data_IF_668338060418
#
_entry.id   IF_668338060418
#
_cell.length_a   1.000
_cell.length_b   1.000
_cell.length_c   1.000
_cell.angle_alpha   90.00
_cell.angle_beta   90.00
_cell.angle_gamma   90.00
#
_symmetry.space_group_name_H-M   'P 1'
#
loop_
_entity.id
_entity.type
_entity.pdbx_description
1 polymer ?
#
# COMPACT_ATOMS: atom_id res chain seq x y z
N UNK A 1 -11.38 26.71 22.50
CA UNK A 1 -11.72 26.30 22.23
C UNK A 1 -12.60 26.49 20.81
N UNK A 2 -11.55 26.54 19.44
CA UNK A 2 -12.48 26.84 18.46
C UNK A 2 -12.66 25.35 17.38
N UNK A 3 -13.91 25.02 17.03
CA UNK A 3 -14.57 23.96 16.58
C UNK A 3 -14.05 23.67 15.46
N UNK A 4 -13.73 22.69 15.21
CA UNK A 4 -12.70 22.14 13.39
C UNK A 4 -13.73 22.21 13.06
N UNK A 5 -14.31 22.93 11.71
CA UNK A 5 -14.83 23.22 10.43
C UNK A 5 -14.97 21.75 10.05
N UNK A 6 -16.16 21.63 9.47
CA UNK A 6 -16.61 20.23 8.93
C UNK A 6 -15.35 20.43 7.46
N UNK A 7 -14.95 19.55 7.23
CA UNK A 7 -14.41 19.37 5.52
C UNK A 7 -15.42 19.48 4.71
N UNK A 8 -14.66 20.05 3.44
CA UNK A 8 -15.68 20.34 2.43
C UNK A 8 -14.51 20.07 1.20
N UNK A 9 -14.82 18.47 0.88
CA UNK A 9 -14.19 18.16 0.01
C UNK A 9 -14.27 18.85 -2.07
N UNK A 10 -14.89 19.39 -2.21
CA UNK A 10 -14.81 20.15 -3.17
C UNK A 10 -14.10 22.01 -3.50
N UNK A 11 -13.95 22.34 -2.18
CA UNK A 11 -12.63 23.28 -2.16
C UNK A 11 -11.48 23.28 -1.50
N UNK A 12 -11.56 22.01 -1.25
CA UNK A 12 -9.89 21.62 -0.61
C UNK A 12 -9.16 22.17 -1.40
N UNK A 13 -8.00 22.73 -1.47
CA UNK A 13 -6.73 23.10 -1.95
C UNK A 13 -5.78 22.35 -1.85
N UNK A 14 -5.15 21.98 -3.53
CA UNK A 14 -4.66 20.92 -3.47
C UNK A 14 -3.53 21.16 -2.55
N UNK A 15 -3.39 20.73 -1.07
CA UNK A 15 -2.11 20.68 -0.52
C UNK A 15 -1.30 19.78 -0.55
N UNK A 16 -0.14 20.12 -0.80
CA UNK A 16 1.58 18.88 -0.94
C UNK A 16 1.28 18.64 0.70
N UNK A 17 0.42 18.88 1.43
CA UNK A 17 0.46 18.23 2.85
C UNK A 17 -0.53 17.34 2.72
N UNK A 18 -1.49 17.11 1.98
CA UNK A 18 -2.19 15.85 2.04
C UNK A 18 -1.66 14.89 1.27
N UNK A 19 -0.73 14.66 0.40
CA UNK A 19 -0.39 14.03 -0.01
C UNK A 19 0.59 13.31 0.26
N UNK A 20 1.34 14.02 1.10
CA UNK A 20 2.49 13.95 1.97
C UNK A 20 2.35 12.81 3.52
N UNK A 21 0.55 13.15 4.03
CA UNK A 21 -0.06 12.96 4.94
C UNK A 21 -0.90 11.43 4.23
N UNK A 22 -1.28 11.29 2.79
CA UNK A 22 -1.05 10.33 2.33
C UNK A 22 -0.19 9.40 2.38
N UNK A 23 1.10 9.62 1.53
CA UNK A 23 2.05 8.66 1.77
C UNK A 23 2.50 7.69 3.21
N UNK A 24 2.30 8.92 3.85
CA UNK A 24 2.75 8.77 5.63
C UNK A 24 2.04 7.19 5.76
N UNK A 25 0.55 7.68 5.54
CA UNK A 25 -0.71 6.65 6.20
C UNK A 25 -0.23 4.99 5.38
N UNK A 26 0.14 5.45 3.84
CA UNK A 26 0.45 4.38 2.97
C UNK A 26 1.11 3.57 3.28
N UNK A 27 2.99 4.21 4.01
CA UNK A 27 4.10 3.28 4.57
C UNK A 27 3.79 2.91 5.81
N UNK A 28 3.13 3.80 6.90
CA UNK A 28 2.10 3.11 8.33
C UNK A 28 1.74 1.91 8.15
N UNK A 29 0.61 1.50 7.31
CA UNK A 29 -0.36 0.57 6.97
C UNK A 29 0.81 -0.58 6.10
N UNK A 30 1.38 -0.27 5.19
CA UNK A 30 2.55 -2.05 4.64
C UNK A 30 3.34 -1.87 5.84
N UNK A 31 3.79 -1.28 6.67
CA UNK A 31 4.51 -1.65 7.96
C UNK A 31 3.75 -2.51 9.12
N UNK A 32 2.42 -2.18 9.01
CA UNK A 32 1.56 -2.51 10.04
C UNK A 32 1.21 -4.18 9.53
N UNK A 33 0.36 -3.45 8.18
CA UNK A 33 0.45 -5.64 7.10
C UNK A 33 1.77 -6.22 7.16
N UNK A 34 2.71 -5.90 7.39
CA UNK A 34 4.10 -6.38 7.06
C UNK A 34 3.89 -7.52 8.79
N UNK A 35 3.87 -6.42 9.94
CA UNK A 35 4.76 -7.23 11.41
C UNK A 35 2.86 -7.49 11.94
N UNK A 36 1.80 -7.88 10.49
CA UNK A 36 0.65 -8.77 11.12
C UNK A 36 0.91 -9.64 10.69
N UNK A 37 1.19 -10.36 9.02
CA UNK A 37 1.83 -10.96 8.53
C UNK A 37 3.11 -12.21 9.27
N UNK A 38 3.80 -11.26 10.17
CA UNK A 38 5.42 -11.86 10.50
C UNK A 38 4.60 -12.85 11.70
N UNK A 39 3.46 -11.99 12.42
CA UNK A 39 2.72 -13.09 13.73
C UNK A 39 1.76 -14.00 13.24
N UNK A 40 1.04 -13.76 12.64
CA UNK A 40 0.05 -14.66 11.90
C UNK A 40 -0.03 -15.40 10.37
N UNK A 41 -0.67 -16.57 10.07
CA UNK A 41 -0.59 -17.03 9.15
C UNK A 41 -1.46 -16.05 7.88
N UNK A 42 -1.01 -16.30 6.93
CA UNK A 42 -1.92 -15.65 6.14
C UNK A 42 -3.49 -15.84 5.94
N UNK A 43 -3.62 -17.37 5.91
CA UNK A 43 -4.70 -18.02 6.17
C UNK A 43 -5.80 -17.77 6.84
N UNK A 44 -5.59 -17.45 7.99
CA UNK A 44 -5.75 -17.27 9.22
C UNK A 44 -6.69 -15.36 9.40
N UNK A 45 -6.06 -14.34 8.55
CA UNK A 45 -5.65 -13.62 8.58
C UNK A 45 -7.15 -12.84 8.21
N UNK A 46 -7.96 -12.52 9.02
CA UNK A 46 -8.94 -11.50 7.99
C UNK A 46 -8.79 -9.94 8.66
N UNK A 47 -9.01 -9.44 6.99
CA UNK A 47 -8.59 -7.67 7.21
C UNK A 47 -9.75 -6.98 7.50
N UNK A 48 -10.84 -7.64 7.07
CA UNK A 48 -12.40 -6.63 7.03
C UNK A 48 -13.52 -7.79 7.67
N UNK A 49 -14.84 -7.19 8.04
CA UNK A 49 -15.62 -8.24 8.25
C UNK A 49 -16.89 -8.87 7.26
N UNK A 50 -16.46 -8.44 5.93
CA UNK A 50 -16.88 -9.03 4.56
C UNK A 50 -15.66 -9.55 3.65
N UNK A 51 -14.91 -10.43 4.14
CA UNK A 51 -13.84 -10.43 3.18
C UNK A 51 -14.45 -12.07 2.56
N UNK A 52 -15.53 -12.51 2.99
CA UNK A 52 -16.15 -13.56 1.79
C UNK A 52 -16.58 -13.16 0.63
N UNK A 53 -17.59 -12.11 0.95
CA UNK A 53 -17.97 -11.04 0.01
C UNK A 53 -17.08 -10.10 -1.07
N UNK A 54 -15.72 -9.76 -0.26
CA UNK A 54 -14.89 -9.24 -1.34
C UNK A 54 -14.50 -9.91 -2.23
N UNK A 55 -13.79 -11.02 -1.70
CA UNK A 55 -13.10 -12.30 -2.04
C UNK A 55 -14.28 -12.69 -3.59
N UNK A 56 -15.33 -13.16 -3.17
CA UNK A 56 -16.40 -13.64 -4.56
C UNK A 56 -16.36 -12.28 -5.29
N UNK A 57 -16.78 -11.04 -4.98
CA UNK A 57 -16.79 -10.08 -6.28
C UNK A 57 -15.87 -9.85 -6.96
N UNK A 58 -14.63 -9.92 -6.81
CA UNK A 58 -13.07 -9.51 -6.60
C UNK A 58 -12.99 -10.85 -8.21
N UNK A 59 -12.93 -11.88 -7.79
CA UNK A 59 -13.26 -12.75 -8.44
C UNK A 59 -13.90 -12.70 -9.98
N UNK A 60 -15.47 -12.22 -8.94
CA UNK A 60 -16.35 -12.35 -10.50
C UNK A 60 -16.14 -11.01 -11.50
N UNK A 61 -15.66 -9.97 -11.22
CA UNK A 61 -15.40 -8.52 -11.58
C UNK A 61 -14.14 -9.01 -12.68
N UNK A 62 -13.42 -9.91 -11.96
CA UNK A 62 -11.92 -9.46 -12.15
C UNK A 62 -11.42 -11.28 -12.87
N UNK A 63 -12.16 -11.92 -14.00
CA UNK A 63 -11.85 -12.98 -14.18
C UNK A 63 -10.37 -13.35 -14.52
N UNK A 64 -9.96 -12.32 -15.02
CA UNK A 64 -8.08 -12.51 -15.56
C UNK A 64 -7.30 -12.84 -14.47
N UNK A 65 -7.88 -12.55 -13.29
CA UNK A 65 -6.56 -12.70 -11.96
C UNK A 65 -6.87 -14.44 -11.43
N UNK A 66 -7.84 -15.05 -11.77
CA UNK A 66 -7.94 -16.02 -11.45
C UNK A 66 -7.40 -16.83 -12.49
N UNK A 67 -7.08 -16.72 -13.66
CA UNK A 67 -6.87 -17.32 -15.29
C UNK A 67 -5.29 -17.01 -14.78
N UNK A 68 -4.64 -18.74 -15.57
CA UNK A 68 -3.59 -18.98 -15.33
C UNK A 68 -2.78 -19.33 -14.23
N UNK A 69 -3.26 -20.10 -13.54
CA UNK A 69 -3.01 -20.41 -11.70
C UNK A 69 -2.87 -19.00 -11.03
N UNK A 70 -3.90 -18.22 -11.03
CA UNK A 70 -3.67 -16.85 -10.60
C UNK A 70 -2.13 -16.18 -10.45
N UNK A 71 -1.94 -16.57 -11.77
CA UNK A 71 -0.14 -15.21 -12.17
C UNK A 71 -0.71 -14.00 -12.09
N UNK A 72 -1.89 -13.62 -12.29
CA UNK A 72 -2.41 -12.03 -11.84
C UNK A 72 -2.28 -11.67 -10.38
N UNK A 73 -2.75 -12.26 -9.81
CA UNK A 73 -2.76 -12.39 -8.20
C UNK A 73 -1.03 -12.60 -7.58
N UNK A 74 -0.16 -13.15 -8.05
CA UNK A 74 1.16 -13.25 -7.82
C UNK A 74 1.81 -12.18 -7.92
N UNK A 75 2.25 -11.57 -9.40
CA UNK A 75 2.51 -10.78 -10.35
C UNK A 75 1.21 -9.97 -10.63
N UNK A 76 1.29 -8.59 -10.07
CA UNK A 76 0.37 -7.65 -10.46
C UNK A 76 0.98 -7.21 -11.51
N UNK A 77 0.30 -6.74 -12.82
CA UNK A 77 0.26 -6.14 -13.76
C UNK A 77 0.48 -4.22 -13.56
N UNK A 78 1.26 -3.33 -13.34
CA UNK A 78 0.99 -2.02 -13.12
C UNK A 78 0.15 -1.18 -14.41
N UNK A 79 0.26 -1.90 -15.93
CA UNK A 79 0.04 -1.21 -16.57
C UNK A 79 -1.42 -1.42 -16.96
N UNK A 80 -2.25 -2.41 -16.86
CA UNK A 80 -3.71 -3.12 -16.14
C UNK A 80 -4.14 -1.97 -15.35
N UNK A 81 -3.49 -2.10 -14.27
CA UNK A 81 -3.77 -1.30 -13.56
C UNK A 81 -4.14 0.27 -14.02
N UNK A 82 -2.73 0.70 -14.74
CA UNK A 82 -3.13 2.05 -14.92
C UNK A 82 -3.90 2.70 -16.21
N UNK A 83 -4.47 1.45 -16.83
CA UNK A 83 -4.93 1.32 -18.20
C UNK A 83 -6.73 2.03 -18.15
N UNK A 84 -6.99 2.86 -19.22
CA UNK A 84 -8.41 3.17 -18.94
C UNK A 84 -9.36 2.40 -18.22
N UNK A 85 -9.53 0.87 -18.98
CA UNK A 85 -10.26 0.53 -18.90
C UNK A 85 -10.37 -0.11 -17.37
N UNK A 86 -9.44 -0.77 -17.00
CA UNK A 86 -9.15 -0.96 -15.54
C UNK A 86 -9.28 0.12 -14.66
N UNK A 87 -9.12 1.89 -14.78
CA UNK A 87 -9.97 2.40 -13.55
C UNK A 87 -11.29 2.68 -13.76
N UNK A 88 -12.08 2.37 -14.99
CA UNK A 88 -13.55 2.50 -14.66
C UNK A 88 -13.71 0.92 -14.35
N UNK A 89 -13.82 -0.17 -14.15
CA UNK A 89 -13.83 -1.10 -13.27
C UNK A 89 -13.69 -0.71 -12.37
N UNK A 90 -12.33 -0.67 -11.65
CA UNK A 90 -12.41 -0.52 -10.01
C UNK A 90 -12.95 1.01 -9.62
N UNK A 91 -13.21 1.56 -9.83
CA UNK A 91 -14.41 2.94 -9.68
C UNK A 91 -15.40 2.24 -9.47
N UNK A 92 -16.13 1.38 -10.21
CA UNK A 92 -17.40 0.73 -10.18
C UNK A 92 -16.97 -0.18 -9.11
N UNK A 93 -16.34 -1.13 -9.04
CA UNK A 93 -16.16 -2.16 -7.51
C UNK A 93 -16.45 -0.84 -6.25
N UNK A 94 -15.25 0.19 -6.52
CA UNK A 94 -15.49 1.06 -4.88
C UNK A 94 -16.89 1.51 -4.43
N UNK A 95 -17.39 1.55 -5.36
CA UNK A 95 -18.73 2.35 -5.44
C UNK A 95 -20.06 1.45 -4.64
N UNK A 96 -20.06 0.56 -4.94
CA UNK A 96 -20.54 -1.17 -4.38
C UNK A 96 -20.27 -0.68 -2.45
N UNK A 97 -19.03 -0.90 -2.64
CA UNK A 97 -18.18 -0.75 -0.86
C UNK A 97 -18.51 -0.09 -0.32
N UNK A 98 -18.36 1.64 -0.82
CA UNK A 98 -18.78 2.67 -0.21
C UNK A 98 -19.35 2.82 1.02
N UNK A 99 -20.26 2.53 0.90
CA UNK A 99 -20.85 2.11 2.29
C UNK A 99 -21.09 1.06 3.56
N UNK A 100 -20.64 -0.05 3.11
CA UNK A 100 -19.51 -0.69 3.63
C UNK A 100 -18.46 -0.60 4.97
N UNK A 101 -17.45 -0.54 3.89
CA UNK A 101 -15.80 -0.37 4.39
C UNK A 101 -15.97 1.65 4.93
N UNK A 102 -15.29 1.36 6.01
CA UNK A 102 -15.88 2.80 6.59
C UNK A 102 -14.76 3.72 6.16
N UNK A 103 -13.57 3.15 5.43
CA UNK A 103 -12.46 4.02 5.24
C UNK A 103 -11.71 3.36 3.70
N UNK A 104 -12.73 3.09 2.59
CA UNK A 104 -11.96 2.16 1.05
C UNK A 104 -11.56 2.94 0.54
N UNK A 105 -11.08 4.89 0.61
CA UNK A 105 -10.24 5.59 -0.14
C UNK A 105 -9.39 6.25 0.08
N UNK A 106 -8.13 5.28 1.35
CA UNK A 106 -7.37 6.15 2.17
C UNK A 106 -6.56 5.27 0.50
N UNK A 107 -5.12 5.46 1.03
CA UNK A 107 -4.24 5.19 0.41
C UNK A 107 -3.69 4.00 0.94
N UNK A 108 -3.28 2.67 0.59
CA UNK A 108 -2.42 1.19 0.79
C UNK A 108 -1.23 1.63 -0.01
N UNK A 109 -0.10 0.64 0.34
CA UNK A 109 0.67 0.34 -0.71
C UNK A 109 0.49 -1.46 -1.01
N UNK A 110 0.64 -1.70 -2.01
CA UNK A 110 0.33 -2.48 -2.80
C UNK A 110 1.64 -3.43 -2.90
N UNK A 111 2.09 -4.75 -2.91
CA UNK A 111 3.01 -6.07 -3.37
C UNK A 111 3.07 -6.28 -4.72
N UNK A 112 4.02 -6.17 -5.59
CA UNK A 112 3.69 -6.47 -7.17
C UNK A 112 3.51 -7.74 -6.62
N UNK A 113 4.79 -8.56 -6.49
CA UNK A 113 4.79 -9.89 -6.18
C UNK A 113 4.24 -10.20 -4.77
N UNK A 114 3.39 -10.91 -4.86
CA UNK A 114 3.09 -11.05 -3.32
C UNK A 114 4.17 -12.31 -2.61
N UNK A 115 4.98 -12.79 -3.35
CA UNK A 115 6.48 -13.54 -2.30
C UNK A 115 7.30 -12.68 -1.96
N UNK A 116 7.40 -11.44 -2.59
CA UNK A 116 8.60 -10.71 -2.31
C UNK A 116 8.10 -9.65 -1.36
N UNK A 117 9.32 -9.16 -0.33
CA UNK A 117 9.24 -8.18 -0.03
C UNK A 117 8.78 -6.36 0.11
N UNK A 118 8.19 -5.55 0.62
CA UNK A 118 8.35 -4.16 0.09
C UNK A 118 9.15 -3.98 0.22
N UNK A 119 9.53 -3.69 -1.52
CA UNK A 119 11.03 -2.81 -1.77
C UNK A 119 10.08 -2.02 -3.06
N UNK A 120 11.11 -0.76 -3.03
CA UNK A 120 10.20 0.01 -4.26
C UNK A 120 10.82 -0.38 -5.59
N UNK A 121 11.21 -1.35 -6.25
CA UNK A 121 10.79 -2.39 -7.75
C UNK A 121 9.54 -2.91 -7.28
N UNK A 122 9.15 -3.52 -5.81
CA UNK A 122 8.00 -4.27 -5.83
C UNK A 122 6.96 -3.62 -5.24
N UNK A 123 6.81 -2.43 -5.46
CA UNK A 123 5.64 -1.44 -4.74
C UNK A 123 5.02 -1.05 -6.08
N UNK A 124 3.30 -1.12 -5.92
CA UNK A 124 3.13 -0.11 -7.03
C UNK A 124 2.45 1.12 -6.16
N UNK A 125 3.66 2.26 -6.34
CA UNK A 125 3.59 3.16 -5.98
C UNK A 125 5.43 3.68 -6.18
N UNK A 126 6.54 2.95 -6.13
CA UNK A 126 7.53 2.90 -6.36
C UNK A 126 8.45 3.78 -7.16
N UNK A 127 8.34 3.82 -8.24
CA UNK A 127 8.74 5.18 -9.55
C UNK A 127 8.31 6.15 -8.82
N UNK A 128 7.33 7.08 -8.17
CA UNK A 128 6.79 8.17 -7.94
C UNK A 128 6.54 8.73 -6.75
N UNK A 129 7.01 8.31 -5.13
CA UNK A 129 7.40 8.14 -4.08
C UNK A 129 8.67 8.81 -3.66
N UNK A 130 9.66 8.04 -4.82
CA UNK A 130 11.14 8.24 -4.71
C UNK A 130 11.54 9.28 -5.29
N UNK A 131 11.06 9.79 -6.52
CA UNK A 131 10.92 10.81 -7.19
C UNK A 131 10.56 12.04 -6.59
N UNK A 132 9.39 12.19 -5.51
CA UNK A 132 8.69 13.03 -5.09
C UNK A 132 9.49 13.11 -3.79
N UNK A 133 9.64 11.96 -3.16
CA UNK A 133 11.13 12.04 -1.45
C UNK A 133 11.97 12.98 -2.29
N UNK A 134 12.80 12.36 -3.01
CA UNK A 134 13.94 12.49 -3.28
C UNK A 134 14.49 14.42 -4.10
N UNK A 135 13.08 14.93 -4.73
CA UNK A 135 12.83 16.21 -5.13
C UNK A 135 12.54 17.16 -3.97
N UNK A 136 11.75 16.49 -3.14
CA UNK A 136 11.38 17.09 -1.72
C UNK A 136 12.56 17.60 -0.86
N UNK A 137 13.51 16.74 -0.77
CA UNK A 137 14.85 16.82 0.10
C UNK A 137 16.41 16.93 -0.49
N UNK A 138 15.84 17.43 -2.26
CA UNK A 138 16.93 17.66 -2.61
C UNK A 138 16.94 19.12 -2.91
N UNK A 139 16.08 20.09 -3.19
CA UNK A 139 15.49 21.45 -3.60
C UNK A 139 14.88 22.05 -2.05
N UNK A 140 15.85 22.77 -0.92
CA UNK A 140 14.97 23.63 -0.81
C UNK A 140 15.09 24.72 -1.87
N UNK A 141 14.07 25.04 -2.54
CA UNK A 141 14.03 26.56 -2.20
C UNK A 141 14.15 27.04 -4.15
N UNK A 142 13.40 26.40 -4.73
CA UNK A 142 13.01 27.57 -6.32
C UNK A 142 11.74 26.70 -6.74
N UNK A 143 10.29 26.72 -6.13
CA UNK A 143 9.44 26.28 -7.06
C UNK A 143 8.26 27.37 -7.30
N UNK A 144 9.27 29.01 -7.71
CA UNK A 144 8.30 29.96 -8.23
C UNK A 144 8.43 29.30 -9.86
N UNK A 145 7.37 29.86 -10.29
CA UNK A 145 7.31 30.20 -12.16
C UNK A 145 7.82 29.07 -13.13
N UNK A 146 7.24 28.19 -13.60
CA UNK A 146 6.74 27.81 -14.86
C UNK A 146 5.52 27.05 -14.77
N UNK A 147 4.76 27.39 -15.50
CA UNK A 147 3.27 26.84 -15.69
C UNK A 147 2.99 25.35 -16.27
N UNK A 148 3.47 24.22 -15.61
CA UNK A 148 3.69 23.00 -15.96
C UNK A 148 3.78 22.03 -15.09
N UNK A 149 2.87 21.44 -14.06
CA UNK A 149 2.87 20.65 -13.83
C UNK A 149 1.08 19.78 -13.40
N UNK A 150 0.63 19.49 -14.68
CA UNK A 150 -0.44 18.33 -14.72
C UNK A 150 0.15 17.02 -13.73
N UNK A 151 1.57 16.82 -13.39
CA UNK A 151 1.60 15.31 -13.35
C UNK A 151 1.24 15.01 -11.86
N UNK A 152 1.35 16.09 -11.02
CA UNK A 152 1.12 15.80 -9.61
C UNK A 152 -0.62 15.16 -9.25
N UNK A 153 -1.86 16.18 -10.05
CA UNK A 153 -2.67 15.73 -10.08
C UNK A 153 -3.00 14.32 -10.81
N UNK A 154 -2.23 14.12 -11.24
CA UNK A 154 -2.73 12.47 -11.97
C UNK A 154 -1.84 11.07 -11.16
N UNK A 155 -0.57 11.62 -9.78
CA UNK A 155 -0.15 10.98 -9.08
C UNK A 155 -1.42 10.54 -8.10
N UNK A 156 -2.03 11.48 -7.52
CA UNK A 156 -3.33 11.57 -6.48
C UNK A 156 -4.34 10.51 -7.20
N UNK A 157 -4.40 10.48 -8.70
CA UNK A 157 -5.11 9.49 -9.17
C UNK A 157 -4.83 7.64 -8.84
N UNK A 158 -3.56 7.74 -8.53
CA UNK A 158 -2.95 6.11 -8.62
C UNK A 158 -2.82 5.89 -6.97
N UNK A 159 -3.25 6.18 -6.08
CA UNK A 159 -3.45 5.91 -5.16
C UNK A 159 -4.10 4.81 -4.96
N UNK A 160 -3.53 3.56 -5.00
CA UNK A 160 -4.40 2.80 -4.52
C UNK A 160 -5.37 2.28 -3.33
N UNK A 161 -6.42 2.34 -3.74
CA UNK A 161 -7.38 2.57 -2.84
C UNK A 161 -7.78 1.21 -1.93
N UNK A 162 -7.96 1.66 -0.44
CA UNK A 162 -7.76 0.49 0.50
C UNK A 162 -8.46 -0.50 0.08
N UNK A 163 -9.56 -0.71 -0.46
CA UNK A 163 -10.25 -1.62 -1.06
C UNK A 163 -9.43 -2.38 -2.27
N UNK A 164 -8.75 -1.80 -2.71
CA UNK A 164 -7.71 -2.78 -3.87
C UNK A 164 -6.95 -3.09 -2.98
N UNK A 165 -6.15 -2.94 -2.10
CA UNK A 165 -5.40 -3.57 -1.08
C UNK A 165 -6.32 -4.69 -0.52
N UNK A 166 -7.55 -4.28 -0.07
CA UNK A 166 -8.13 -5.70 0.54
C UNK A 166 -8.57 -6.79 -1.06
N UNK A 167 -8.89 -6.27 -1.74
CA UNK A 167 -9.35 -7.13 -3.04
C UNK A 167 -8.15 -8.32 -3.10
N UNK A 168 -6.84 -7.70 -3.41
CA UNK A 168 -5.72 -8.52 -3.67
C UNK A 168 -5.29 -9.58 -2.68
N UNK A 169 -4.94 -8.56 -1.27
CA UNK A 169 -4.16 -9.72 -0.20
C UNK A 169 -5.48 -10.18 0.42
N UNK A 170 -6.44 -10.19 0.24
CA UNK A 170 -7.56 -11.69 0.63
C UNK A 170 -7.48 -12.58 -0.51
N UNK A 171 -7.58 -12.19 -1.39
CA UNK A 171 -7.12 -13.47 -2.50
C UNK A 171 -6.21 -14.06 -2.62
N UNK A 172 -4.72 -13.50 -2.07
CA UNK A 172 -3.32 -14.25 -2.05
C UNK A 172 -3.32 -14.65 -0.62
N UNK A 173 -4.22 -14.25 0.43
CA UNK A 173 -4.45 -14.91 1.93
C UNK A 173 -5.09 -16.41 1.51
N UNK A 174 -6.11 -16.38 0.64
CA UNK A 174 -7.02 -17.63 0.71
C UNK A 174 -6.48 -18.69 -0.16
N UNK A 175 -5.54 -18.40 -0.87
CA UNK A 175 -5.25 -19.20 -1.97
C UNK A 175 -3.60 -19.56 -1.21
N UNK A 176 -3.39 -19.26 -0.40
CA UNK A 176 -1.32 -18.95 0.55
C UNK A 176 -0.53 -18.41 -0.85
N UNK A 177 -0.95 -17.93 -0.96
CA UNK A 177 0.14 -16.97 -2.47
C UNK A 177 1.07 -16.38 -1.54
N UNK A 178 0.63 -15.58 0.02
CA UNK A 178 1.58 -14.74 1.14
C UNK A 178 2.17 -15.65 1.66
N UNK A 179 2.16 -17.21 1.96
CA UNK A 179 2.94 -17.52 2.68
C UNK A 179 4.23 -17.65 2.74
N UNK A 180 5.04 -17.62 1.34
CA UNK A 180 6.53 -17.04 0.94
C UNK A 180 7.13 -16.32 1.56
N UNK A 181 6.06 -15.15 1.84
CA UNK A 181 6.17 -13.74 2.18
C UNK A 181 6.18 -13.54 3.95
N UNK A 182 5.23 -14.77 4.52
CA UNK A 182 5.24 -14.99 5.66
C UNK A 182 6.35 -15.46 6.30
N UNK A 183 7.01 -16.66 5.68
CA UNK A 183 8.42 -17.11 5.78
C UNK A 183 9.58 -16.00 5.75
N UNK A 184 9.34 -14.92 4.64
CA UNK A 184 10.92 -13.96 4.63
C UNK A 184 10.68 -13.48 5.98
N UNK A 185 9.39 -12.47 5.88
CA UNK A 185 9.03 -11.72 7.21
C UNK A 185 9.49 -12.25 8.84
N UNK A 186 9.42 -13.51 8.90
CA UNK A 186 9.61 -14.21 9.95
C UNK A 186 11.39 -14.74 10.28
N UNK A 187 12.26 -14.39 8.92
CA UNK A 187 13.32 -14.75 8.44
C UNK A 187 14.23 -13.08 8.62
N UNK A 188 13.64 -12.39 8.23
CA UNK A 188 13.85 -10.67 8.31
C UNK A 188 13.92 -9.89 10.33
N UNK A 189 12.85 -10.67 10.66
CA UNK A 189 12.30 -10.33 11.93
C UNK A 189 13.49 -11.23 13.38
N UNK A 190 13.83 -12.26 12.37
CA UNK A 190 14.72 -12.97 13.52
C UNK A 190 16.41 -12.15 13.21
N UNK A 191 16.51 -12.20 12.20
CA UNK A 191 17.74 -11.34 11.74
C UNK A 191 18.22 -10.02 12.51
N UNK A 192 16.40 -9.62 11.95
CA UNK A 192 16.63 -7.68 12.84
C UNK A 192 17.15 -7.84 14.52
N UNK A 193 16.20 -8.79 15.32
CA UNK A 193 16.11 -9.22 16.62
C UNK A 193 17.77 -9.49 16.58
N UNK A 194 18.42 -10.53 16.33
CA UNK A 194 20.05 -10.91 16.15
C UNK A 194 20.44 -9.75 15.91
N UNK A 195 20.55 -8.85 14.77
CA UNK A 195 21.43 -7.42 14.92
C UNK A 195 21.51 -7.00 15.99
N UNK A 196 20.20 -6.23 16.93
CA UNK A 196 19.79 -5.95 17.82
C UNK A 196 20.79 -6.19 18.69
N UNK A 197 20.30 -7.40 19.24
CA UNK A 197 21.45 -8.18 20.32
C UNK A 197 22.86 -7.81 20.13
N UNK A 198 23.62 -8.18 19.35
CA UNK A 198 24.75 -7.73 18.60
C UNK A 198 25.19 -6.16 19.11
N UNK A 199 24.28 -5.06 18.61
CA UNK A 199 24.62 -4.03 18.47
C UNK A 199 24.15 -3.48 20.33
N UNK A 200 23.44 -4.06 20.70
CA UNK A 200 23.26 -3.89 22.33
C UNK A 200 24.45 -3.91 23.00
N UNK A 201 24.90 -5.61 22.74
CA UNK A 201 26.54 -6.11 23.37
C UNK A 201 27.52 -5.26 23.28
N UNK A 202 27.72 -5.07 21.77
CA UNK A 202 28.85 -4.27 21.64
C UNK A 202 28.41 -2.55 22.11
N UNK A 203 27.23 -2.08 22.63
CA UNK A 203 27.20 -0.55 23.24
C UNK A 203 27.96 -1.05 24.58
N UNK A 204 26.82 -1.78 25.53
CA UNK A 204 27.72 -2.35 26.56
C UNK A 204 28.94 -2.65 26.94
N UNK A 205 29.49 -3.24 26.21
CA UNK A 205 31.29 -3.68 25.79
C UNK A 205 31.93 -2.28 26.12
N UNK A 206 31.50 -1.10 25.16
CA UNK A 206 31.95 -0.16 24.99
C UNK A 206 31.71 1.30 26.19
N UNK A 207 30.73 1.11 26.84
CA UNK A 207 30.23 1.25 27.79
C UNK A 207 31.17 0.95 29.31
N UNK A 208 31.78 0.10 29.49
CA UNK A 208 32.54 -0.56 30.29
C UNK A 208 34.05 -0.59 29.64
N UNK A 209 34.76 0.00 28.99
CA UNK A 209 35.63 0.52 28.89
C UNK A 209 36.10 2.20 28.85
#
# INVERSE_FOLDING_TARGET
MAASKPFDPNTAQNHIDIEKQFAVKAVEQAQTYWNLIEKVPPTELKLTKIDDEIYEDTLKTFPELAENDYAGLIQLDEEWMKSPSGKERWREFIERYKKKVKDYNFGSLIRMNAKEEYVEKNTIFGGLLAFALSLLLTCPGSYSDTGRLPLVFECLVLITAHLQFYAFEIARNRLGLNDTAHDLAKAEAAKEKAQKEKEAAAAEKKKRK
#
